data_IF_828453187171
#
_entry.id   IF_828453187171
#
_cell.length_a   1.000
_cell.length_b   1.000
_cell.length_c   1.000
_cell.angle_alpha   90.00
_cell.angle_beta   90.00
_cell.angle_gamma   90.00
#
_symmetry.space_group_name_H-M   'P 1'
#
loop_
_entity.id
_entity.type
_entity.pdbx_description
1 polymer ?
#
# COMPACT_ATOMS: atom_id res chain seq x y z
N UNK A 1 -60.10 -29.88 13.80
CA UNK A 1 -58.93 -30.71 14.65
C UNK A 1 -57.64 -29.83 14.88
N UNK A 2 -57.00 -29.26 15.74
CA UNK A 2 -56.96 -27.68 15.85
C UNK A 2 -55.39 -27.58 16.04
N UNK A 3 -54.28 -26.90 15.61
CA UNK A 3 -53.00 -26.99 15.28
C UNK A 3 -52.42 -26.60 16.22
N UNK A 4 -51.21 -27.36 17.01
CA UNK A 4 -50.66 -27.03 18.32
C UNK A 4 -49.05 -26.32 17.85
N UNK A 5 -49.46 -25.01 18.74
CA UNK A 5 -48.80 -23.72 18.40
C UNK A 5 -47.41 -23.98 19.44
N UNK A 6 -46.20 -24.28 19.15
CA UNK A 6 -45.50 -24.63 19.89
C UNK A 6 -44.41 -22.37 20.05
N UNK A 7 -44.72 -22.48 21.05
CA UNK A 7 -44.30 -21.30 21.99
C UNK A 7 -43.28 -21.31 22.17
N UNK A 8 -41.87 -21.12 22.16
CA UNK A 8 -40.30 -21.09 22.56
C UNK A 8 -40.42 -19.55 23.43
N UNK A 9 -39.81 -19.29 24.43
CA UNK A 9 -39.41 -18.30 25.15
C UNK A 9 -37.93 -17.51 24.62
N UNK A 10 -37.50 -17.03 23.52
CA UNK A 10 -36.38 -16.21 23.73
C UNK A 10 -35.91 -15.57 24.74
N UNK A 11 -34.92 -15.73 25.22
CA UNK A 11 -33.98 -15.92 26.24
C UNK A 11 -32.85 -15.06 25.98
N UNK A 12 -32.95 -13.76 25.79
CA UNK A 12 -31.82 -13.02 25.01
C UNK A 12 -31.23 -12.72 26.56
N UNK A 13 -30.07 -13.99 26.40
CA UNK A 13 -29.00 -13.62 27.35
C UNK A 13 -27.98 -12.79 27.18
N UNK A 14 -28.00 -11.06 27.81
CA UNK A 14 -27.10 -9.90 27.37
C UNK A 14 -25.81 -10.65 28.84
N UNK A 15 -24.81 -11.36 27.30
CA UNK A 15 -23.53 -11.65 27.87
C UNK A 15 -22.63 -10.04 28.50
N UNK A 16 -22.48 -9.42 29.18
CA UNK A 16 -21.60 -8.19 29.41
C UNK A 16 -20.22 -8.95 28.80
N UNK A 17 -20.44 -8.43 28.26
CA UNK A 17 -18.61 -8.52 27.42
C UNK A 17 -17.62 -7.37 28.02
N UNK A 18 -16.99 -7.58 29.34
CA UNK A 18 -16.17 -6.87 29.58
C UNK A 18 -15.21 -5.96 28.71
N UNK A 19 -15.24 -4.87 28.47
CA UNK A 19 -14.31 -3.48 27.77
C UNK A 19 -12.91 -4.51 28.35
N UNK A 20 -12.32 -5.45 27.74
CA UNK A 20 -10.98 -5.33 27.56
C UNK A 20 -10.65 -3.84 26.75
N UNK A 21 -10.03 -3.43 28.05
CA UNK A 21 -8.94 -2.76 27.22
C UNK A 21 -7.75 -2.87 26.41
N UNK A 22 -7.96 -2.69 25.21
CA UNK A 22 -6.62 -3.04 24.08
C UNK A 22 -5.81 -2.11 24.92
N UNK A 23 -4.73 -2.45 25.65
CA UNK A 23 -3.69 -1.77 25.72
C UNK A 23 -2.53 -1.56 24.39
N UNK A 24 -2.88 -0.76 23.89
CA UNK A 24 -1.87 -0.42 22.73
C UNK A 24 -0.37 -0.41 23.69
N UNK A 25 -0.11 -1.46 24.15
CA UNK A 25 1.59 -1.40 24.35
C UNK A 25 2.55 -1.40 23.25
N UNK A 26 3.41 -0.60 23.26
CA UNK A 26 4.19 -0.73 21.95
C UNK A 26 4.81 -1.45 21.51
N UNK A 27 5.06 -1.90 20.60
CA UNK A 27 6.02 -3.10 20.34
C UNK A 27 6.69 -1.89 19.58
N UNK A 28 7.53 -1.36 20.43
CA UNK A 28 8.55 -0.35 19.82
C UNK A 28 10.40 -1.56 19.88
N UNK A 29 9.93 -2.52 20.22
CA UNK A 29 11.16 -3.85 19.89
C UNK A 29 11.74 -3.25 18.64
N UNK A 30 12.72 -2.96 18.01
CA UNK A 30 13.89 -2.46 17.52
C UNK A 30 14.20 -3.62 16.56
N UNK A 31 13.37 -4.47 16.52
CA UNK A 31 13.99 -5.93 15.81
C UNK A 31 13.85 -5.93 14.38
N UNK A 32 14.74 -5.95 13.26
CA UNK A 32 14.50 -5.73 11.77
C UNK A 32 13.80 -6.97 11.81
N UNK A 33 12.73 -7.21 11.01
CA UNK A 33 12.05 -8.43 10.52
C UNK A 33 12.42 -9.23 10.16
N UNK A 34 12.84 -10.63 10.26
CA UNK A 34 13.81 -11.40 9.75
C UNK A 34 13.74 -11.51 7.81
N UNK A 35 14.45 -11.49 7.30
CA UNK A 35 15.14 -11.22 6.11
C UNK A 35 13.66 -12.47 5.68
N UNK A 36 12.99 -11.78 4.33
CA UNK A 36 12.49 -12.84 3.34
C UNK A 36 13.57 -13.45 2.75
N UNK A 37 13.20 -14.86 2.35
CA UNK A 37 14.32 -15.47 1.08
C UNK A 37 13.78 -14.79 -0.35
N UNK A 38 15.10 -14.47 -0.55
CA UNK A 38 15.06 -13.90 -1.95
C UNK A 38 14.17 -14.66 -3.42
N UNK A 39 14.62 -15.68 -2.88
CA UNK A 39 13.45 -16.88 -3.94
C UNK A 39 11.75 -16.47 -3.71
N UNK A 40 11.28 -16.40 -2.34
CA UNK A 40 9.98 -16.27 -2.11
C UNK A 40 9.74 -14.61 -2.59
N UNK A 41 10.46 -13.48 -2.51
CA UNK A 41 10.87 -12.45 -2.58
C UNK A 41 10.12 -12.32 -4.57
N UNK A 42 11.24 -12.90 -5.32
CA UNK A 42 11.18 -12.79 -6.72
C UNK A 42 9.69 -13.95 -6.98
N UNK A 43 9.19 -14.89 -6.49
CA UNK A 43 8.53 -15.74 -6.77
C UNK A 43 7.09 -14.33 -7.09
N UNK A 44 7.24 -13.55 -5.71
CA UNK A 44 6.04 -12.73 -5.70
C UNK A 44 5.84 -11.55 -6.78
N UNK A 45 7.00 -11.10 -7.05
CA UNK A 45 7.61 -10.06 -7.78
C UNK A 45 6.54 -10.69 -9.45
N UNK A 46 7.47 -11.97 -9.77
CA UNK A 46 6.69 -12.67 -11.24
C UNK A 46 5.14 -12.71 -11.28
N UNK A 47 4.43 -13.16 -9.94
CA UNK A 47 3.39 -13.15 -10.08
C UNK A 47 2.64 -11.83 -10.27
N UNK A 48 2.96 -11.06 -9.24
CA UNK A 48 2.65 -10.15 -9.13
C UNK A 48 3.06 -9.11 -10.99
N UNK A 49 3.47 -9.03 -11.23
CA UNK A 49 3.79 -8.61 -12.82
C UNK A 49 3.00 -9.40 -13.70
N UNK A 50 2.66 -10.92 -13.85
CA UNK A 50 1.97 -11.73 -14.88
C UNK A 50 0.76 -11.17 -14.45
N UNK A 51 -0.02 -10.88 -13.04
CA UNK A 51 -1.47 -10.94 -12.94
C UNK A 51 -1.42 -9.43 -13.49
N UNK A 52 -0.56 -8.12 -13.21
CA UNK A 52 -1.18 -7.30 -13.47
C UNK A 52 -1.08 -7.00 -15.16
N UNK A 53 -0.28 -7.51 -15.89
CA UNK A 53 -0.37 -7.75 -17.23
C UNK A 53 -1.70 -8.39 -17.43
N UNK A 54 -2.65 -9.63 -16.94
CA UNK A 54 -3.07 -10.38 -17.22
C UNK A 54 -4.57 -9.31 -17.01
N UNK A 55 -4.45 -8.36 -15.90
CA UNK A 55 -5.47 -7.82 -15.13
C UNK A 55 -5.99 -6.25 -16.07
N UNK A 56 -5.27 -6.68 -17.46
CA UNK A 56 -5.54 -5.26 -18.24
C UNK A 56 -6.52 -6.00 -19.33
N UNK A 57 -7.50 -4.78 -19.51
CA UNK A 57 -8.52 -4.86 -20.70
C UNK A 57 -9.01 -3.49 -21.13
N UNK A 58 -8.17 -3.65 -22.75
CA UNK A 58 -7.96 -2.63 -22.96
C UNK A 58 -7.12 -1.53 -22.41
N UNK A 59 -7.57 -0.35 -21.95
CA UNK A 59 -7.08 0.76 -21.26
C UNK A 59 -7.53 0.80 -20.24
N UNK A 60 -8.00 0.03 -19.57
CA UNK A 60 -8.71 0.33 -18.36
C UNK A 60 -8.02 -1.49 -17.72
N UNK A 61 -8.41 -1.30 -15.97
CA UNK A 61 -7.86 -2.73 -15.28
C UNK A 61 -9.07 -2.88 -14.77
N UNK A 62 -9.29 -4.42 -14.38
CA UNK A 62 -10.22 -5.27 -13.87
C UNK A 62 -9.89 -5.49 -12.43
N UNK A 63 -10.71 -4.62 -12.09
CA UNK A 63 -10.78 -4.07 -10.80
C UNK A 63 -10.15 -4.72 -9.37
N UNK A 64 -10.48 -6.21 -9.38
CA UNK A 64 -10.27 -7.10 -8.45
C UNK A 64 -8.30 -8.11 -8.46
N UNK A 65 -8.77 -8.20 -10.09
CA UNK A 65 -7.42 -8.66 -10.50
C UNK A 65 -6.43 -8.01 -10.18
N UNK A 66 -6.37 -6.77 -10.46
CA UNK A 66 -5.33 -5.14 -10.46
C UNK A 66 -4.95 -5.42 -9.04
N UNK A 67 -6.17 -5.46 -7.79
CA UNK A 67 -5.64 -5.36 -6.52
C UNK A 67 -5.11 -6.41 -6.12
N UNK A 68 -5.73 -7.56 -6.68
CA UNK A 68 -4.41 -9.08 -6.26
C UNK A 68 -2.94 -8.96 -7.02
N UNK A 69 -2.97 -8.50 -8.08
CA UNK A 69 -1.37 -7.56 -8.28
C UNK A 69 -0.42 -7.14 -7.78
N UNK A 70 -1.17 -5.91 -7.66
CA UNK A 70 -0.89 -4.84 -6.98
C UNK A 70 -0.37 -5.61 -5.00
N UNK A 71 -1.42 -6.38 -4.66
CA UNK A 71 -0.82 -6.76 -3.28
C UNK A 71 0.40 -7.55 -3.62
N UNK A 72 0.73 -8.67 -4.72
CA UNK A 72 1.78 -9.08 -5.06
C UNK A 72 2.93 -8.22 -5.31
N UNK A 73 2.98 -7.25 -5.73
CA UNK A 73 4.07 -5.87 -6.22
C UNK A 73 4.66 -5.62 -4.48
N UNK A 74 3.61 -5.39 -3.77
CA UNK A 74 3.65 -4.38 -2.75
C UNK A 74 4.54 -5.16 -1.73
N UNK A 75 4.42 -6.75 -1.72
CA UNK A 75 4.93 -7.61 -0.90
C UNK A 75 6.65 -7.64 -1.76
N UNK A 76 6.83 -7.52 -2.82
CA UNK A 76 8.06 -7.90 -3.11
C UNK A 76 8.80 -6.71 -3.11
N UNK A 77 8.21 -5.31 -3.30
CA UNK A 77 8.92 -3.85 -2.68
C UNK A 77 8.78 -3.60 -1.88
N UNK A 78 8.29 -4.42 -0.78
CA UNK A 78 8.26 -3.97 0.74
C UNK A 78 9.49 -5.17 1.51
N UNK A 79 10.19 -6.32 0.71
CA UNK A 79 10.93 -7.05 0.94
C UNK A 79 12.13 -6.62 0.29
N UNK A 80 11.93 -5.31 -0.49
CA UNK A 80 13.17 -4.45 -1.37
C UNK A 80 13.50 -4.68 -2.64
N UNK A 81 12.54 -5.65 -2.89
CA UNK A 81 12.87 -5.93 -4.80
C UNK A 81 12.66 -4.50 -5.65
N UNK A 82 13.66 -4.13 -6.32
CA UNK A 82 13.88 -2.74 -6.91
C UNK A 82 12.74 -2.65 -8.08
N UNK A 83 12.90 -3.78 -8.64
CA UNK A 83 12.00 -3.48 -10.00
C UNK A 83 10.63 -3.36 -9.86
N UNK A 84 10.20 -3.97 -8.29
CA UNK A 84 8.42 -4.15 -8.21
C UNK A 84 8.34 -3.29 -7.28
N UNK A 85 9.47 -2.49 -6.56
CA UNK A 85 9.08 -0.82 -5.74
C UNK A 85 8.98 0.09 -7.14
N UNK A 86 9.51 -0.02 -8.28
CA UNK A 86 8.82 0.78 -9.67
C UNK A 86 8.03 0.73 -10.31
N UNK A 87 8.09 -0.85 -9.97
CA UNK A 87 6.57 -0.95 -11.03
C UNK A 87 5.28 -0.77 -10.21
N UNK A 88 5.25 -1.13 -8.71
CA UNK A 88 4.45 -0.86 -7.91
C UNK A 88 4.00 0.80 -8.22
N UNK A 89 4.93 1.44 -7.84
CA UNK A 89 4.89 3.20 -7.47
C UNK A 89 4.64 3.86 -8.90
N UNK A 90 5.55 3.16 -9.91
CA UNK A 90 4.34 3.79 -11.29
C UNK A 90 3.00 2.94 -11.63
N UNK A 91 2.52 2.00 -11.66
CA UNK A 91 0.64 1.94 -11.86
C UNK A 91 0.54 2.38 -10.43
N UNK A 92 0.92 2.40 -9.34
CA UNK A 92 -0.20 3.26 -9.00
C UNK A 92 -0.31 4.39 -8.59
N UNK A 93 0.57 5.33 -9.16
CA UNK A 93 0.63 6.99 -9.57
C UNK A 93 -0.09 7.13 -11.23
N UNK A 94 -0.26 6.19 -12.09
CA UNK A 94 -0.66 5.83 -13.25
C UNK A 94 -1.68 5.80 -13.13
N UNK A 95 -2.75 4.68 -12.43
CA UNK A 95 -3.94 4.60 -12.27
C UNK A 95 -4.66 4.84 -11.12
N UNK A 96 -4.41 5.17 -9.90
CA UNK A 96 -4.31 5.71 -8.92
C UNK A 96 -4.55 7.03 -8.98
N UNK A 97 -3.81 7.57 -8.61
CA UNK A 97 -3.27 9.13 -8.34
C UNK A 97 -3.10 10.02 -9.68
N UNK A 98 -3.45 9.36 -10.90
CA UNK A 98 -3.26 10.06 -12.30
C UNK A 98 -4.39 10.92 -12.30
N UNK A 99 -5.56 10.94 -11.86
CA UNK A 99 -6.89 12.14 -11.78
C UNK A 99 -7.29 12.49 -11.38
N UNK A 100 -6.65 12.18 -9.90
CA UNK A 100 -7.35 12.51 -8.40
C UNK A 100 -6.12 12.50 -7.38
N UNK A 101 -6.54 13.51 -5.88
CA UNK A 101 -5.15 13.15 -4.84
C UNK A 101 -5.91 12.04 -3.93
N UNK A 102 -5.06 10.94 -3.47
CA UNK A 102 -5.60 10.24 -2.68
C UNK A 102 -6.66 10.58 -1.58
N UNK A 103 -7.51 9.81 -1.87
CA UNK A 103 -8.87 9.81 -0.71
C UNK A 103 -8.46 9.51 0.76
N UNK A 104 -8.94 9.45 1.68
CA UNK A 104 -8.37 8.92 3.28
C UNK A 104 -8.20 7.48 3.01
N UNK A 105 -8.58 6.85 2.30
CA UNK A 105 -8.00 5.23 2.42
C UNK A 105 -7.16 5.41 1.55
N UNK A 106 -6.64 5.99 0.78
CA UNK A 106 -5.64 5.58 -0.70
C UNK A 106 -4.57 6.36 0.08
N UNK A 107 -4.47 6.94 1.44
CA UNK A 107 -3.55 7.75 1.63
C UNK A 107 -1.81 7.00 2.27
N UNK A 108 -1.99 5.48 2.58
CA UNK A 108 -0.92 4.78 3.05
C UNK A 108 -0.58 3.91 1.48
N UNK A 109 -1.25 4.17 0.90
CA UNK A 109 -0.51 3.32 -0.56
C UNK A 109 -0.18 4.81 -1.55
N UNK A 110 -0.66 5.65 -1.66
CA UNK A 110 0.38 6.86 -1.60
C UNK A 110 1.90 7.21 -0.95
N UNK A 111 2.02 6.92 0.38
CA UNK A 111 2.90 6.97 0.81
C UNK A 111 3.87 5.76 0.51
N UNK A 112 3.33 4.45 0.35
CA UNK A 112 4.04 3.39 0.05
C UNK A 112 4.81 3.55 -1.24
N UNK A 113 3.80 4.33 -2.30
CA UNK A 113 4.14 3.76 -3.96
C UNK A 113 5.62 4.72 -4.10
N UNK A 114 5.41 6.10 -3.27
CA UNK A 114 6.26 7.40 -3.09
C UNK A 114 7.22 7.00 -2.53
N UNK A 115 7.45 6.01 -1.11
CA UNK A 115 8.80 5.74 -0.51
C UNK A 115 9.37 4.72 -1.52
N UNK A 116 7.99 3.77 -2.35
CA UNK A 116 9.20 2.87 -3.51
C UNK A 116 9.86 3.24 -4.15
N UNK A 117 8.93 4.46 -5.39
CA UNK A 117 9.85 4.73 -6.46
C UNK A 117 11.21 5.42 -5.61
N UNK A 118 11.11 6.13 -4.80
CA UNK A 118 12.11 7.21 -4.36
C UNK A 118 13.70 5.74 -4.19
N UNK A 119 12.84 4.45 -3.45
CA UNK A 119 14.09 3.41 -3.38
C UNK A 119 14.51 3.13 -4.43
N UNK A 120 13.74 2.77 -5.53
CA UNK A 120 14.34 2.42 -6.58
C UNK A 120 14.85 3.34 -7.83
N UNK A 121 14.40 4.49 -7.72
CA UNK A 121 15.33 5.40 -8.15
C UNK A 121 17.23 5.47 -7.65
N UNK A 122 16.76 5.36 -6.51
CA UNK A 122 18.29 5.78 -5.31
C UNK A 122 19.37 4.61 -5.74
N UNK A 123 19.08 3.09 -6.19
CA UNK A 123 18.98 2.20 -6.30
C UNK A 123 19.62 1.99 -7.96
N UNK A 124 19.18 2.92 -8.64
CA UNK A 124 19.69 3.28 -10.31
C UNK A 124 18.80 3.04 -11.38
N UNK A 125 17.46 2.60 -10.91
CA UNK A 125 16.26 2.15 -11.80
C UNK A 125 15.50 3.26 -12.31
N UNK A 126 15.72 3.65 -13.53
CA UNK A 126 15.53 4.87 -14.26
C UNK A 126 14.08 4.98 -14.66
N UNK A 127 13.84 3.88 -15.03
CA UNK A 127 12.03 3.73 -15.12
C UNK A 127 11.14 4.63 -13.80
N UNK A 128 11.93 4.45 -12.50
CA UNK A 128 11.09 4.88 -11.06
C UNK A 128 11.38 6.64 -11.29
N UNK A 129 12.52 7.04 -11.91
CA UNK A 129 12.83 8.18 -12.08
C UNK A 129 11.80 8.91 -12.86
N UNK A 130 11.23 8.57 -13.97
CA UNK A 130 10.63 8.81 -14.87
C UNK A 130 8.82 9.37 -14.18
N UNK A 131 8.60 8.21 -12.96
CA UNK A 131 7.49 8.53 -12.49
C UNK A 131 7.29 8.79 -11.23
N UNK A 132 8.50 9.62 -10.59
CA UNK A 132 8.02 10.13 -9.67
C UNK A 132 7.41 11.50 -9.46
N UNK A 133 6.54 11.82 -9.25
CA UNK A 133 5.58 13.44 -9.02
C UNK A 133 6.82 14.23 -7.82
N UNK A 134 7.09 14.93 -8.73
CA UNK A 134 7.99 16.16 -7.88
C UNK A 134 9.33 15.84 -7.66
N UNK A 135 10.00 15.44 -8.72
CA UNK A 135 11.18 15.05 -8.34
C UNK A 135 12.04 15.91 -9.57
N UNK A 136 11.64 15.97 -10.97
CA UNK A 136 11.88 16.91 -11.56
C UNK A 136 11.53 18.39 -11.26
N UNK A 137 10.91 19.05 -10.32
CA UNK A 137 10.48 19.89 -9.43
C UNK A 137 10.73 19.96 -7.78
N UNK A 138 10.61 20.95 -7.29
CA UNK A 138 10.12 21.26 -5.82
C UNK A 138 8.85 20.63 -5.18
N UNK A 139 8.78 20.11 -4.15
CA UNK A 139 7.12 19.09 -3.59
C UNK A 139 6.02 20.00 -3.64
N UNK A 140 6.29 21.42 -4.35
CA UNK A 140 5.22 22.26 -4.29
C UNK A 140 4.67 22.49 -5.57
N UNK A 141 5.44 21.61 -6.71
CA UNK A 141 5.31 21.84 -7.91
C UNK A 141 4.56 20.64 -8.48
N UNK A 142 3.41 20.36 -7.65
CA UNK A 142 2.66 19.13 -7.45
C UNK A 142 1.69 19.56 -7.86
N UNK A 143 0.98 19.59 -9.28
CA UNK A 143 -0.08 20.43 -10.06
C UNK A 143 -1.36 19.39 -9.46
N UNK A 144 -2.67 20.34 -9.58
CA UNK A 144 -3.82 19.61 -9.36
C UNK A 144 -3.78 18.02 -9.67
N UNK A 145 -3.76 16.83 -9.29
CA UNK A 145 -5.07 17.12 -7.53
C UNK A 145 -4.20 17.33 -6.30
N UNK A 146 -2.87 17.37 -6.04
CA UNK A 146 -2.17 17.32 -4.70
C UNK A 146 -2.80 18.86 -4.19
N UNK A 147 -3.20 19.40 -4.49
CA UNK A 147 -3.49 20.95 -4.31
C UNK A 147 -4.66 21.03 -3.65
N UNK A 148 -5.19 19.75 -3.49
CA UNK A 148 -6.69 20.00 -2.56
C UNK A 148 -6.23 18.76 -1.89
N UNK A 149 -4.98 18.46 -0.99
CA UNK A 149 -4.78 17.82 0.34
C UNK A 149 -4.12 19.21 1.24
N UNK A 150 -4.87 18.68 2.70
CA UNK A 150 -4.38 19.35 3.87
C UNK A 150 -2.67 19.88 3.43
N UNK A 151 -3.28 21.09 3.85
CA UNK A 151 -1.66 21.65 4.11
C UNK A 151 -0.39 21.35 4.83
N UNK A 152 0.41 20.74 4.33
CA UNK A 152 1.55 20.36 4.77
C UNK A 152 1.69 18.53 4.65
N UNK A 153 0.76 18.19 4.38
CA UNK A 153 0.22 16.81 3.96
C UNK A 153 1.63 15.86 3.37
N UNK A 154 1.65 16.80 1.84
CA UNK A 154 2.29 16.23 0.93
C UNK A 154 4.17 15.72 1.91
N UNK A 155 4.21 17.28 2.69
CA UNK A 155 6.36 16.87 2.74
C UNK A 155 5.81 15.84 3.55
N UNK A 156 4.72 15.73 5.05
CA UNK A 156 4.73 14.68 5.79
C UNK A 156 4.56 13.68 5.21
N UNK A 157 4.23 12.92 3.81
CA UNK A 157 3.97 12.21 2.80
C UNK A 157 6.16 11.62 2.31
N UNK A 158 5.97 12.49 1.78
CA UNK A 158 7.59 12.21 1.65
C UNK A 158 8.79 12.46 2.56
N UNK A 159 8.35 12.97 3.83
CA UNK A 159 9.18 12.34 5.03
C UNK A 159 8.59 10.80 5.48
N UNK A 160 7.88 10.86 5.62
CA UNK A 160 7.40 9.16 5.85
C UNK A 160 8.15 8.31 4.40
N UNK A 161 8.05 8.42 3.36
CA UNK A 161 8.37 7.74 2.40
C UNK A 161 9.99 7.75 2.49
N UNK A 162 10.63 8.40 3.39
CA UNK A 162 12.61 9.07 3.53
C UNK A 162 12.36 7.98 4.68
N UNK A 163 12.16 7.87 5.61
CA UNK A 163 11.78 7.00 6.36
C UNK A 163 12.00 5.54 6.82
N UNK A 164 10.99 5.13 5.82
CA UNK A 164 10.48 3.95 5.30
C UNK A 164 11.42 3.34 4.07
N UNK A 165 11.93 4.37 4.03
CA UNK A 165 13.70 4.22 3.00
C UNK A 165 14.63 3.73 4.03
N UNK A 166 14.83 4.93 4.81
CA UNK A 166 15.74 4.23 5.60
C UNK A 166 15.70 3.24 6.48
N UNK A 167 14.64 2.75 7.61
CA UNK A 167 14.79 1.07 7.84
C UNK A 167 14.53 0.15 7.24
N UNK A 168 14.50 0.41 6.02
CA UNK A 168 14.95 -0.66 5.02
C UNK A 168 16.35 -0.81 4.37
N UNK A 169 16.99 0.16 4.73
CA UNK A 169 18.34 0.59 4.54
C UNK A 169 19.55 0.17 5.53
N UNK A 170 19.05 0.18 6.66
CA UNK A 170 19.34 -0.31 8.05
C UNK A 170 19.31 -1.62 8.91
N UNK A 171 18.56 -2.26 7.83
CA UNK A 171 17.95 -4.05 8.05
C UNK A 171 18.49 -4.88 7.00
N UNK A 172 19.58 -4.49 5.88
CA UNK A 172 20.29 -5.27 5.04
C UNK A 172 21.36 -5.79 5.27
#
# INVERSE_FOLDING_TARGET
>A
MLPTVFRHPLFVVFASIPLLALSLAGNATGACPSPTAAAVVEARYERGRAALEASRDGEHFRTDAYRDAMAHLAFAARNGHVAAQSLYGCTAFGVLFGNHGPVESERADYVDALGFLRSAARAGDRAALSCLPGISGPADAVGEPLSKLPDGWVSEAFRRGDELFASHADCR
#
